data_IF_693634701280
#
_entry.id   IF_693634701280
#
_cell.length_a   1.000
_cell.length_b   1.000
_cell.length_c   1.000
_cell.angle_alpha   90.00
_cell.angle_beta   90.00
_cell.angle_gamma   90.00
#
_symmetry.space_group_name_H-M   'P 1'
#
loop_
_entity.id
_entity.type
_entity.pdbx_description
1 polymer ?
#
# COMPACT_ATOMS: atom_id res chain seq x y z
N UNK A 1 6.45 5.58 -12.10
CA UNK A 1 5.59 6.61 -11.39
C UNK A 1 6.06 6.46 -9.62
N UNK A 2 5.82 7.37 -9.26
CA UNK A 2 6.25 7.09 -7.12
C UNK A 2 5.28 7.32 -7.15
N UNK A 3 5.28 6.84 -5.37
CA UNK A 3 4.68 6.75 -4.36
C UNK A 3 3.94 8.16 -4.47
N UNK A 4 4.48 9.19 -3.91
CA UNK A 4 4.49 10.82 -4.45
C UNK A 4 3.78 11.17 -5.08
N UNK A 5 3.68 10.76 -6.42
CA UNK A 5 2.78 11.03 -7.76
C UNK A 5 1.27 10.17 -7.40
N UNK A 6 1.38 9.06 -7.20
CA UNK A 6 0.08 8.69 -6.48
C UNK A 6 -0.76 9.84 -5.54
N UNK A 7 0.18 10.02 -4.76
CA UNK A 7 -0.65 10.59 -3.34
C UNK A 7 -1.22 12.26 -3.58
N UNK A 8 -0.50 12.63 -4.62
CA UNK A 8 -0.93 13.93 -5.27
C UNK A 8 -1.44 13.75 -6.09
N UNK A 9 -2.09 12.88 -7.11
CA UNK A 9 -3.40 12.19 -8.06
C UNK A 9 -4.59 12.63 -6.92
N UNK A 10 -4.16 11.28 -5.60
CA UNK A 10 -5.97 11.39 -4.86
C UNK A 10 -6.00 12.61 -4.47
N UNK A 11 -4.44 13.36 -4.01
CA UNK A 11 -4.89 14.94 -3.64
C UNK A 11 -5.76 15.41 -4.43
N UNK A 12 -5.10 15.92 -5.51
CA UNK A 12 -5.55 16.90 -6.54
C UNK A 12 -7.11 16.63 -7.27
N UNK A 13 -6.56 15.43 -8.08
CA UNK A 13 -7.20 14.63 -8.82
C UNK A 13 -8.70 14.19 -8.21
N UNK A 14 -8.65 13.32 -7.35
CA UNK A 14 -9.95 12.61 -6.74
C UNK A 14 -9.77 13.83 -5.55
N UNK A 15 -9.43 14.43 -4.96
CA UNK A 15 -9.91 15.76 -4.15
C UNK A 15 -9.99 14.63 -2.31
N UNK A 16 -9.24 14.22 -2.11
CA UNK A 16 -9.16 13.06 -1.14
C UNK A 16 -8.92 14.06 -0.12
N UNK A 17 -9.34 13.44 1.45
CA UNK A 17 -8.91 14.58 2.34
C UNK A 17 -7.44 14.21 2.78
N UNK A 18 -6.73 15.38 3.56
CA UNK A 18 -5.35 14.92 4.09
C UNK A 18 -5.52 14.17 4.37
N UNK A 19 -6.66 13.75 5.60
CA UNK A 19 -6.16 12.11 6.39
C UNK A 19 -6.46 11.32 5.54
N UNK A 20 -6.83 11.12 4.51
CA UNK A 20 -7.36 9.66 3.70
C UNK A 20 -5.72 9.72 3.26
N UNK A 21 -5.20 10.90 2.47
CA UNK A 21 -3.76 10.52 1.84
C UNK A 21 -2.83 10.20 2.60
N UNK A 22 -2.78 10.35 4.06
CA UNK A 22 -2.03 10.35 4.88
C UNK A 22 -1.78 8.59 5.37
N UNK A 23 -2.87 8.00 5.26
CA UNK A 23 -3.72 6.77 5.61
C UNK A 23 -3.02 5.96 4.18
N UNK A 24 -3.16 6.58 2.81
CA UNK A 24 -2.69 5.93 1.99
C UNK A 24 -1.15 5.75 1.87
N UNK A 25 -0.63 7.04 2.19
CA UNK A 25 1.32 7.27 2.45
C UNK A 25 1.45 6.33 3.65
N UNK A 26 0.72 6.00 4.48
CA UNK A 26 1.39 5.03 5.92
C UNK A 26 1.41 3.60 5.17
N UNK A 27 0.09 3.28 4.73
CA UNK A 27 0.14 1.71 4.16
C UNK A 27 1.13 1.29 2.99
N UNK A 28 0.97 2.39 2.14
CA UNK A 28 2.16 2.19 0.79
C UNK A 28 3.74 2.41 1.03
N UNK A 29 4.16 3.00 2.44
CA UNK A 29 5.23 3.04 3.01
C UNK A 29 5.39 1.75 3.69
N UNK A 30 4.36 1.52 4.55
CA UNK A 30 4.42 -0.14 5.42
C UNK A 30 4.56 -1.41 4.39
N UNK A 31 4.33 -1.31 3.31
CA UNK A 31 4.12 -2.57 2.40
C UNK A 31 5.66 -1.95 1.43
N UNK A 32 6.35 -1.22 1.31
CA UNK A 32 7.76 -0.97 1.15
C UNK A 32 8.44 -1.42 1.76
N UNK A 33 8.21 -1.22 2.77
CA UNK A 33 9.58 -1.87 3.92
C UNK A 33 9.52 -3.27 4.39
N UNK A 34 8.26 -4.06 4.15
CA UNK A 34 7.61 -5.00 4.44
C UNK A 34 8.59 -5.91 3.11
N UNK A 35 8.32 -5.03 1.83
CA UNK A 35 9.00 -5.91 0.67
C UNK A 35 10.63 -5.86 0.55
N UNK A 36 11.04 -4.80 1.11
CA UNK A 36 12.47 -4.48 1.23
C UNK A 36 13.59 -5.84 2.30
N UNK A 37 12.45 -5.86 3.04
CA UNK A 37 12.93 -6.22 4.64
C UNK A 37 12.59 -8.12 4.31
N UNK A 38 11.83 -8.56 3.98
CA UNK A 38 11.32 -10.07 3.59
C UNK A 38 11.58 -10.16 1.92
N UNK A 39 12.12 -9.47 1.10
CA UNK A 39 12.23 -10.14 -0.36
C UNK A 39 12.86 -9.24 -1.07
N UNK A 40 14.22 -8.30 0.05
CA UNK A 40 14.92 -7.37 -0.88
C UNK A 40 14.27 -6.89 -2.64
N UNK A 41 12.86 -6.53 -2.05
CA UNK A 41 12.51 -6.05 -3.50
C UNK A 41 11.79 -4.86 -3.65
N UNK A 42 11.97 -4.14 -4.50
CA UNK A 42 10.92 -2.67 -4.42
C UNK A 42 9.65 -2.74 -4.63
N UNK A 43 8.73 -1.89 -5.05
CA UNK A 43 7.15 -2.07 -4.71
C UNK A 43 7.09 -2.06 -6.42
N UNK A 44 8.34 -1.95 -7.38
CA UNK A 44 7.86 -2.37 -8.85
C UNK A 44 8.05 -3.76 -8.94
N UNK A 45 8.86 -4.52 -8.36
CA UNK A 45 9.12 -5.99 -8.42
C UNK A 45 7.82 -6.65 -8.01
N UNK A 46 6.81 -5.77 -7.37
CA UNK A 46 5.77 -6.32 -6.68
C UNK A 46 4.90 -7.55 -7.76
N UNK A 47 4.40 -8.49 -6.89
CA UNK A 47 3.79 -9.79 -7.97
C UNK A 47 2.36 -10.20 -6.80
N UNK A 48 1.56 -11.19 -7.37
CA UNK A 48 0.27 -11.06 -6.28
C UNK A 48 1.00 -12.14 -4.86
N UNK A 49 1.81 -12.96 -5.30
CA UNK A 49 2.64 -13.50 -4.21
C UNK A 49 2.89 -12.43 -2.75
N UNK A 50 3.56 -11.35 -3.05
CA UNK A 50 4.10 -10.85 -2.29
C UNK A 50 3.08 -10.06 -1.46
N UNK A 51 1.83 -9.52 -2.26
CA UNK A 51 0.71 -9.16 -1.35
C UNK A 51 -0.23 -10.11 -0.67
N UNK A 52 -0.26 -11.26 -0.91
CA UNK A 52 -0.75 -12.15 -0.03
C UNK A 52 0.63 -12.91 1.58
N UNK A 53 1.46 -12.38 0.56
CA UNK A 53 2.27 -13.04 1.85
C UNK A 53 2.60 -11.30 3.17
N UNK A 54 1.79 -10.09 2.83
CA UNK A 54 2.03 -9.24 2.99
C UNK A 54 0.75 -9.26 4.03
N UNK A 55 -0.27 -9.87 3.70
CA UNK A 55 -1.64 -9.81 4.46
C UNK A 55 -1.44 -11.33 5.51
N UNK A 56 -1.00 -12.23 5.55
CA UNK A 56 -0.62 -13.43 6.53
C UNK A 56 0.77 -12.85 7.44
N UNK A 57 1.39 -11.76 7.31
CA UNK A 57 2.03 -10.81 7.55
C UNK A 57 1.56 -10.13 8.68
N UNK A 58 0.92 -9.22 8.17
CA UNK A 58 0.16 -8.52 8.91
C UNK A 58 -1.11 -9.21 10.05
N UNK A 59 -2.17 -10.46 9.37
CA UNK A 59 -2.57 -10.60 10.04
C UNK A 59 -2.04 -11.81 11.36
N UNK A 60 -0.73 -11.59 11.67
CA UNK A 60 0.51 -12.39 12.60
C UNK A 60 0.81 -11.14 13.37
N UNK A 61 0.99 -10.24 13.51
CA UNK A 61 1.25 -9.12 13.72
C UNK A 61 -0.08 -8.80 14.70
N UNK A 62 -1.28 -9.36 14.33
CA UNK A 62 -2.49 -8.84 14.86
C UNK A 62 -3.43 -7.49 14.62
N UNK A 63 -2.88 -7.28 13.42
CA UNK A 63 -3.75 -6.25 13.12
C UNK A 63 -5.65 -6.75 12.46
N UNK A 64 -6.75 -6.05 12.79
CA UNK A 64 -7.65 -5.68 12.88
C UNK A 64 -8.06 -6.43 11.09
N UNK A 65 -8.72 -7.33 11.03
CA UNK A 65 -9.39 -7.82 9.85
C UNK A 65 -9.62 -6.07 8.90
N UNK A 66 -10.26 -5.45 9.66
CA UNK A 66 -10.48 -3.84 9.06
C UNK A 66 -9.34 -3.30 8.46
N UNK A 67 -8.32 -3.22 9.47
CA UNK A 67 -7.25 -2.65 9.03
C UNK A 67 -6.42 -3.14 7.85
N UNK A 68 -6.59 -4.67 7.66
CA UNK A 68 -5.59 -5.79 7.08
C UNK A 68 -6.60 -4.81 5.22
N UNK A 69 -7.76 -5.47 5.79
CA UNK A 69 -8.60 -4.46 3.99
C UNK A 69 -8.98 -2.87 3.87
N UNK A 70 -8.06 -2.42 5.10
CA UNK A 70 -7.88 -1.28 3.82
C UNK A 70 -6.32 -0.88 3.21
N UNK A 71 -5.62 -1.70 4.13
CA UNK A 71 -4.17 -1.86 3.30
C UNK A 71 -4.35 -2.72 1.98
N UNK A 72 -4.87 -3.86 1.84
CA UNK A 72 -4.80 -4.20 0.95
C UNK A 72 -5.90 -3.37 -0.59
N UNK A 73 -6.71 -2.91 0.35
CA UNK A 73 -7.43 -1.89 -0.78
C UNK A 73 -6.53 -0.31 -1.28
N UNK A 74 -5.85 0.02 -0.59
CA UNK A 74 -4.69 1.02 -0.73
C UNK A 74 -3.98 0.39 -1.60
N UNK A 75 -3.08 -0.79 -1.85
CA UNK A 75 -2.59 -1.42 -2.54
C UNK A 75 -3.38 -2.01 -3.71
N UNK A 76 -4.42 -1.94 -4.02
CA UNK A 76 -5.28 -2.17 -5.14
C UNK A 76 -5.14 -0.74 -5.71
N UNK A 77 -5.84 0.19 -5.23
CA UNK A 77 -5.95 1.81 -5.93
C UNK A 77 -4.35 1.94 -6.41
N UNK A 78 -3.14 1.81 -5.87
CA UNK A 78 -1.97 1.81 -6.45
C UNK A 78 -1.74 1.32 -7.29
N UNK A 79 -1.62 -0.16 -7.32
CA UNK A 79 -1.06 -0.84 -8.56
C UNK A 79 -2.26 -0.77 -9.69
N UNK A 80 -3.98 -0.13 -9.48
CA UNK A 80 -4.39 -0.06 -10.48
C UNK A 80 -4.10 1.82 -10.74
N UNK A 81 -3.36 2.35 -10.27
CA UNK A 81 -2.76 3.71 -10.88
C UNK A 81 -1.85 3.61 -11.86
N UNK A 82 -0.85 2.40 -11.57
CA UNK A 82 0.54 2.46 -12.07
C UNK A 82 -0.04 1.43 -13.89
N UNK A 83 -0.76 1.02 -14.20
CA UNK A 83 -1.45 0.90 -15.09
C UNK A 83 -2.11 1.82 -16.18
#
# INVERSE_FOLDING_TARGET
MTVEQFLTYLQHEKRYSLHTIQSYRTDLLQFSDFMQITFNADLADTQHIHVRDFMVWLMEQGNSENSVGRKISTLRSFFKYLI
#
